data_IF_459149303137
#
_entry.id   IF_459149303137
#
_cell.length_a   1.000
_cell.length_b   1.000
_cell.length_c   1.000
_cell.angle_alpha   90.00
_cell.angle_beta   90.00
_cell.angle_gamma   90.00
#
_symmetry.space_group_name_H-M   'P 1'
#
loop_
_entity.id
_entity.type
_entity.pdbx_description
1 polymer ?
#
# COMPACT_ATOMS: atom_id res chain seq x y z
N UNK A 1 -7.63 -5.20 9.97
CA UNK A 1 -7.77 -3.70 10.03
C UNK A 1 -8.36 -3.69 8.84
N UNK A 2 -9.29 -2.92 9.08
CA UNK A 2 -10.52 -2.12 7.79
C UNK A 2 -9.72 -1.76 6.60
N UNK A 3 -10.27 -1.60 5.75
CA UNK A 3 -10.35 -1.14 4.59
C UNK A 3 -9.85 0.39 4.52
N UNK A 4 -10.17 0.88 4.81
CA UNK A 4 -9.88 2.48 5.60
C UNK A 4 -8.77 2.83 6.62
N UNK A 5 -8.50 2.55 7.50
CA UNK A 5 -7.24 2.29 8.44
C UNK A 5 -6.32 1.57 6.92
N UNK A 6 -6.28 0.31 6.42
CA UNK A 6 -4.94 -0.32 5.40
C UNK A 6 -4.72 1.36 4.49
N UNK A 7 -5.68 1.74 4.18
CA UNK A 7 -5.54 2.84 2.67
C UNK A 7 -4.83 4.01 3.54
N UNK A 8 -5.33 4.05 5.11
CA UNK A 8 -4.42 5.22 5.86
C UNK A 8 -2.99 4.81 5.58
N UNK A 9 -2.39 3.42 5.99
CA UNK A 9 -1.55 2.88 6.51
C UNK A 9 -0.79 2.62 5.11
N UNK A 10 -1.05 2.75 3.90
CA UNK A 10 -0.20 2.59 2.74
C UNK A 10 0.09 4.47 2.38
N UNK A 11 -0.80 5.69 2.44
CA UNK A 11 -0.50 6.43 2.23
C UNK A 11 0.77 7.44 3.34
N UNK A 12 1.11 6.78 4.17
CA UNK A 12 2.11 6.76 5.15
C UNK A 12 3.44 6.21 4.92
N UNK A 13 3.08 5.08 4.34
CA UNK A 13 4.60 4.25 4.03
C UNK A 13 4.62 4.65 2.66
N UNK A 14 3.79 5.30 1.88
CA UNK A 14 4.13 6.03 0.65
C UNK A 14 5.21 7.39 1.03
N UNK A 15 4.62 7.92 1.65
CA UNK A 15 5.49 9.31 2.22
C UNK A 15 6.85 8.74 2.99
N UNK A 16 6.78 7.89 3.52
CA UNK A 16 8.23 7.41 3.86
C UNK A 16 9.21 6.67 2.51
N UNK A 17 8.57 5.98 1.90
CA UNK A 17 8.96 5.93 0.25
C UNK A 17 9.51 7.15 -0.15
N UNK A 18 8.94 7.88 -0.56
CA UNK A 18 9.17 9.45 -1.03
C UNK A 18 10.67 10.21 -0.20
N UNK A 19 10.56 10.15 0.96
CA UNK A 19 11.79 10.18 1.91
C UNK A 19 13.12 9.66 1.82
N UNK A 20 12.87 8.38 1.76
CA UNK A 20 14.13 7.28 1.13
C UNK A 20 14.35 7.62 -0.35
N UNK A 21 13.64 7.77 -1.15
CA UNK A 21 14.19 7.89 -2.59
C UNK A 21 14.27 9.77 -2.24
N UNK A 22 14.59 10.38 -2.26
CA UNK A 22 15.12 11.63 -1.44
C UNK A 22 16.40 11.60 -1.09
N UNK A 23 16.22 11.04 -0.19
CA UNK A 23 17.70 10.69 0.46
C UNK A 23 18.73 9.92 -0.07
N UNK A 24 18.53 8.84 -0.34
CA UNK A 24 19.17 7.57 -0.90
C UNK A 24 18.94 7.27 -2.38
N UNK A 25 18.40 7.84 -3.30
CA UNK A 25 18.21 7.58 -4.82
C UNK A 25 16.76 6.47 -4.63
N UNK A 26 16.29 6.16 -5.68
CA UNK A 26 15.30 5.58 -6.14
C UNK A 26 15.71 3.79 -6.39
N UNK A 27 17.08 3.57 -6.63
CA UNK A 27 17.86 2.42 -6.66
C UNK A 27 18.26 2.09 -5.53
N UNK A 28 18.09 2.94 -4.63
CA UNK A 28 18.80 2.49 -3.24
C UNK A 28 17.60 1.50 -2.66
N UNK A 29 18.77 -0.10 -1.92
CA UNK A 29 17.86 -1.16 -1.65
C UNK A 29 17.04 -0.79 -0.27
N UNK A 30 17.08 0.32 0.32
CA UNK A 30 15.79 0.34 1.41
C UNK A 30 14.64 1.41 0.67
N UNK A 31 14.64 1.83 -0.52
CA UNK A 31 13.71 2.39 -1.20
C UNK A 31 13.07 1.15 -1.89
N UNK A 32 13.79 0.13 -2.55
CA UNK A 32 13.41 -0.24 -3.47
C UNK A 32 12.59 -1.72 -1.94
N UNK A 33 13.28 -1.71 -1.31
CA UNK A 33 12.70 -2.99 -0.05
C UNK A 33 10.98 -1.74 0.38
N UNK A 34 11.43 -0.89 0.92
CA UNK A 34 10.05 -0.22 0.76
C UNK A 34 8.69 -0.63 -0.07
N UNK A 35 9.26 -0.60 -1.22
CA UNK A 35 8.30 -0.13 -2.15
C UNK A 35 7.44 -1.28 -2.16
N UNK A 36 8.58 -2.31 -2.03
CA UNK A 36 8.07 -4.36 -2.05
C UNK A 36 6.46 -3.89 -1.07
N UNK A 37 7.42 -3.72 -0.08
CA UNK A 37 6.34 -3.97 1.04
C UNK A 37 4.64 -3.05 0.84
N UNK A 38 4.90 -1.62 0.12
CA UNK A 38 4.05 -1.01 -0.39
C UNK A 38 2.72 -1.66 -1.29
N UNK A 39 3.43 -2.84 -2.04
CA UNK A 39 2.92 -3.07 -3.25
C UNK A 39 2.45 -4.52 -2.49
N UNK A 40 2.54 -5.09 -1.65
CA UNK A 40 2.37 -6.25 -0.56
C UNK A 40 0.49 -5.21 0.07
N UNK A 41 0.67 -4.30 0.54
CA UNK A 41 -0.50 -3.80 1.67
C UNK A 41 -1.19 -2.85 0.19
N UNK A 42 -1.25 -2.52 -0.67
CA UNK A 42 -2.06 -2.12 -2.27
C UNK A 42 -2.61 -3.68 -2.76
N UNK A 43 -2.23 -4.48 -2.34
CA UNK A 43 -2.56 -5.84 -2.94
C UNK A 43 -3.42 -6.64 -2.20
N UNK A 44 -3.05 -6.56 -0.97
CA UNK A 44 -3.94 -6.65 0.48
C UNK A 44 -5.73 -5.77 0.20
N UNK A 45 -5.39 -4.47 -0.21
CA UNK A 45 -6.58 -3.15 -0.15
C UNK A 45 -7.08 -3.70 -1.51
N UNK A 46 -6.64 -4.18 -2.41
CA UNK A 46 -7.36 -3.85 -3.30
C UNK A 46 -8.43 -5.63 -3.37
N UNK A 47 -7.17 -6.49 -2.90
CA UNK A 47 -8.24 -8.04 -2.53
C UNK A 47 -9.67 -7.41 -1.54
N UNK A 48 -9.23 -7.03 -0.54
CA UNK A 48 -10.39 -6.43 0.25
C UNK A 48 -11.72 -5.70 -0.41
N UNK A 49 -11.36 -4.46 -1.34
CA UNK A 49 -11.93 -3.78 -1.84
C UNK A 49 -13.20 -4.46 -2.49
N UNK A 50 -12.26 -5.91 -3.88
CA UNK A 50 -12.93 -6.50 -4.71
C UNK A 50 -14.23 -7.26 -3.39
N UNK A 51 -13.76 -8.00 -2.97
CA UNK A 51 -14.62 -8.69 -1.47
C UNK A 51 -15.75 -7.78 -1.55
N UNK A 52 -15.34 -6.69 -0.85
CA UNK A 52 -16.78 -5.74 -0.60
C UNK A 52 -17.29 -5.52 -1.39
N UNK A 53 -16.91 -5.11 -2.83
CA UNK A 53 -17.65 -5.39 -4.16
C UNK A 53 -18.46 -6.36 -4.49
N UNK A 54 -18.20 -7.12 -4.26
CA UNK A 54 -18.50 -8.81 -4.84
C UNK A 54 -19.92 -8.54 -3.74
N UNK A 55 -19.38 -8.90 -2.02
CA UNK A 55 -20.55 -9.21 -1.46
C UNK A 55 -21.95 -7.71 -1.84
N UNK A 56 -21.86 -6.70 -2.21
CA UNK A 56 -23.07 -5.53 -2.35
C UNK A 56 -23.57 -5.65 -3.68
N UNK A 57 -22.98 -7.28 -4.70
CA UNK A 57 -23.84 -7.39 -5.72
C UNK A 57 -24.82 -8.92 -5.57
N UNK A 58 -24.06 -9.68 -4.44
CA UNK A 58 -25.42 -10.72 -3.78
C UNK A 58 -26.15 -10.72 -2.91
N UNK A 59 -27.08 -9.30 -3.20
CA UNK A 59 -27.91 -9.11 -2.16
C UNK A 59 -29.18 -8.55 -3.39
#
# INVERSE_FOLDING_TARGET
MELKELGYLIEQERCILNMLAQRYGVLDQRTLAKSEEIDIMVSEYNRQRMQLGQKKNSI
#
